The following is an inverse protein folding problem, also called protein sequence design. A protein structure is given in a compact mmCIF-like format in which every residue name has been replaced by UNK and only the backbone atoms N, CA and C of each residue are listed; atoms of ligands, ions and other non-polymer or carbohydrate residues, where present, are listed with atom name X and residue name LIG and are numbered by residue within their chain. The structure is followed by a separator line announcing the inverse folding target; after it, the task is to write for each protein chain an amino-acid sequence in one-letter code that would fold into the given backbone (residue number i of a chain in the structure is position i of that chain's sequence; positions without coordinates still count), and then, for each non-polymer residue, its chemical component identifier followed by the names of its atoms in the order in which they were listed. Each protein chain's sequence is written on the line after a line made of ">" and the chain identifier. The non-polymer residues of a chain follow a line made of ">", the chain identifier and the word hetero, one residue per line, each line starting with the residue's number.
data_IF_987300565875
#
_entry.id   IF_987300565875
#
_cell.length_a   1.000
_cell.length_b   1.000
_cell.length_c   1.000
_cell.angle_alpha   90.00
_cell.angle_beta   90.00
_cell.angle_gamma   90.00
#
_symmetry.space_group_name_H-M   'P 1'
#
loop_
_entity.id
_entity.type
_entity.pdbx_description
1 polymer ?
#
# COMPACT_ATOMS: atom_id res chain seq x y z
N UNK A 1 21.50 -9.68 -6.07
CA UNK A 1 20.29 -8.52 -6.35
C UNK A 1 18.90 -8.87 -6.92
N UNK A 2 17.89 -9.14 -5.99
CA UNK A 2 16.60 -10.12 -6.21
C UNK A 2 15.90 -9.25 -6.63
N UNK A 3 15.21 -9.52 -8.39
CA UNK A 3 13.96 -9.20 -8.73
C UNK A 3 12.54 -9.18 -8.11
N UNK A 4 12.38 -9.67 -7.10
CA UNK A 4 11.05 -9.55 -6.56
C UNK A 4 10.31 -8.49 -5.70
N UNK A 5 11.16 -7.66 -5.30
CA UNK A 5 10.98 -6.51 -4.43
C UNK A 5 10.42 -5.45 -5.70
N UNK A 6 10.23 -5.23 -6.73
CA UNK A 6 9.90 -4.44 -7.93
C UNK A 6 8.29 -4.26 -8.36
N UNK A 7 7.60 -5.66 -7.96
CA UNK A 7 6.02 -6.09 -8.53
C UNK A 7 5.41 -5.51 -7.42
N UNK A 8 5.59 -4.75 -6.22
CA UNK A 8 4.77 -3.52 -5.80
C UNK A 8 4.10 -2.50 -6.87
N UNK A 9 3.26 -3.12 -7.50
CA UNK A 9 2.24 -3.05 -8.65
C UNK A 9 2.31 -1.28 -8.93
N UNK A 10 2.72 -0.88 -10.19
CA UNK A 10 2.22 0.51 -10.49
C UNK A 10 0.45 0.83 -10.74
N UNK A 11 -0.49 -0.64 -10.27
CA UNK A 11 -1.56 -0.13 -9.76
C UNK A 11 -2.00 0.27 -8.63
N UNK A 12 -1.36 -0.34 -7.58
CA UNK A 12 -1.37 0.30 -5.88
C UNK A 12 -0.65 1.19 -6.03
N UNK A 13 0.04 2.22 -6.55
CA UNK A 13 0.72 3.24 -6.97
C UNK A 13 -0.49 4.22 -7.41
N UNK A 14 -1.23 3.92 -8.38
CA UNK A 14 -2.10 4.50 -9.42
C UNK A 14 -3.45 4.76 -8.65
N UNK A 15 -3.88 3.89 -7.90
CA UNK A 15 -5.03 3.80 -6.74
C UNK A 15 -5.02 4.59 -5.95
N UNK A 16 -3.79 4.64 -5.38
CA UNK A 16 -3.19 5.66 -4.13
C UNK A 16 -3.02 6.87 -4.69
N UNK A 17 -2.67 7.40 -5.83
CA UNK A 17 -2.56 8.63 -6.62
C UNK A 17 -4.22 8.81 -6.93
N UNK A 18 -4.57 8.23 -7.80
CA UNK A 18 -5.66 8.62 -8.04
C UNK A 18 -6.85 9.09 -7.20
N UNK A 19 -6.67 8.45 -5.66
CA UNK A 19 -7.53 8.51 -4.44
C UNK A 19 -7.17 9.90 -4.01
N UNK A 20 -6.26 9.95 -4.00
CA UNK A 20 -5.70 11.54 -3.38
C UNK A 20 -5.67 12.51 -4.30
N UNK A 21 -6.07 12.34 -5.57
CA UNK A 21 -6.49 13.21 -6.76
C UNK A 21 -7.73 13.74 -6.36
N UNK A 22 -8.54 12.30 -6.36
CA UNK A 22 -10.15 13.03 -6.58
C UNK A 22 -10.39 14.08 -4.80
N UNK A 23 -9.48 13.19 -3.82
CA UNK A 23 -9.83 14.15 -2.43
C UNK A 23 -9.75 15.17 -2.64
N UNK A 24 -8.53 15.42 -3.14
CA UNK A 24 -8.04 16.76 -2.98
C UNK A 24 -8.56 17.86 -4.01
N UNK A 25 -9.04 17.50 -5.42
CA UNK A 25 -9.96 18.10 -6.33
C UNK A 25 -11.17 18.18 -5.19
N UNK A 26 -12.04 17.46 -4.78
CA UNK A 26 -12.95 17.57 -4.02
C UNK A 26 -12.62 18.66 -2.50
N UNK A 27 -11.81 18.79 -1.93
CA UNK A 27 -11.19 19.48 -1.06
C UNK A 27 -11.21 20.63 -1.42
N UNK A 28 -10.50 21.15 -2.45
CA UNK A 28 -9.50 22.34 -2.92
C UNK A 28 -10.60 23.32 -3.95
N UNK A 29 -11.79 22.48 -4.62
CA UNK A 29 -12.06 23.07 -5.96
C UNK A 29 -13.39 22.64 -6.09
N UNK A 30 -14.28 21.78 -5.16
CA UNK A 30 -15.98 21.32 -5.78
C UNK A 30 -15.53 20.41 -6.67
N UNK A 31 -14.30 19.73 -7.17
CA UNK A 31 -14.21 18.77 -8.11
C UNK A 31 -14.23 17.49 -8.19
N UNK A 32 -14.34 16.84 -9.11
CA UNK A 32 -14.02 15.22 -8.98
C UNK A 32 -13.42 15.03 -9.93
N UNK A 33 -12.39 13.42 -9.63
CA UNK A 33 -11.36 12.74 -10.52
C UNK A 33 -12.40 12.33 -11.80
N UNK A 34 -13.64 11.97 -11.11
CA UNK A 34 -14.61 11.42 -12.61
C UNK A 34 -14.85 12.19 -13.91
N UNK A 35 -15.01 14.08 -12.86
CA UNK A 35 -15.19 15.11 -14.24
C UNK A 35 -14.11 15.10 -14.79
N UNK A 36 -12.95 14.82 -14.10
CA UNK A 36 -11.54 15.39 -14.66
C UNK A 36 -11.47 14.64 -15.85
N UNK A 37 -11.09 12.74 -15.74
CA UNK A 37 -11.26 11.75 -17.08
C UNK A 37 -12.40 11.78 -17.61
N UNK A 38 -13.57 12.48 -17.72
CA UNK A 38 -14.79 12.65 -18.51
C UNK A 38 -14.01 13.90 -19.59
N UNK A 39 -13.34 14.80 -18.82
CA UNK A 39 -12.42 15.66 -19.60
C UNK A 39 -11.59 15.19 -20.46
N UNK A 40 -10.42 14.39 -20.04
CA UNK A 40 -9.35 13.57 -20.78
C UNK A 40 -10.26 12.84 -21.90
N UNK A 41 -11.67 12.05 -21.40
CA UNK A 41 -11.91 11.63 -22.59
C UNK A 41 -12.92 12.50 -23.91
N UNK A 42 -13.44 12.71 -23.21
CA UNK A 42 -13.89 13.79 -24.49
C UNK A 42 -12.61 14.54 -25.22
N UNK A 43 -11.45 14.86 -24.85
CA UNK A 43 -10.59 15.53 -25.66
C UNK A 43 -10.07 14.48 -26.60
N UNK A 44 -8.86 13.29 -25.86
CA UNK A 44 -8.20 12.39 -26.27
C UNK A 44 -9.05 10.94 -27.10
N UNK A 45 -10.19 11.00 -26.09
CA UNK A 45 -10.85 9.59 -26.09
C UNK A 45 -12.03 9.49 -26.79
N UNK A 46 -12.64 9.90 -26.95
CA UNK A 46 -13.92 10.41 -27.84
C UNK A 46 -14.25 9.93 -29.20
N UNK A 47 -13.10 10.72 -30.15
CA UNK A 47 -12.67 10.35 -30.98
C UNK A 47 -11.80 8.80 -31.51
N UNK A 48 -12.41 7.83 -32.07
CA UNK A 48 -11.45 6.28 -32.07
C UNK A 48 -11.44 6.39 -33.60
N UNK A 49 -10.03 5.69 -34.07
CA UNK A 49 -9.64 4.98 -35.59
C UNK A 49 -10.69 3.86 -35.82
N UNK A 50 -10.86 3.51 -37.11
CA UNK A 50 -11.50 1.88 -37.27
C UNK A 50 -11.16 1.16 -36.59
N UNK A 51 -9.56 1.04 -35.79
CA UNK A 51 -9.49 -0.38 -35.29
C UNK A 51 -9.36 -0.54 -33.47
N UNK A 52 -10.41 1.18 -33.17
CA UNK A 52 -11.13 1.23 -32.05
C UNK A 52 -9.70 1.71 -30.97
N UNK A 53 -8.75 2.03 -31.84
CA UNK A 53 -7.88 2.65 -30.92
C UNK A 53 -7.75 4.64 -31.15
N UNK A 54 -7.67 5.10 -29.97
CA UNK A 54 -7.47 6.77 -30.15
C UNK A 54 -6.89 7.52 -31.23
N UNK A 55 -7.78 8.02 -31.96
CA UNK A 55 -7.55 8.89 -32.94
C UNK A 55 -6.21 9.84 -32.53
N UNK A 56 -6.02 10.35 -31.25
CA UNK A 56 -5.25 11.09 -30.74
C UNK A 56 -5.10 10.60 -29.39
N UNK A 57 -4.09 9.56 -29.14
CA UNK A 57 -3.47 9.26 -27.68
C UNK A 57 -2.72 10.48 -27.31
N UNK A 58 -2.85 10.83 -25.40
CA UNK A 58 -2.52 12.04 -24.86
C UNK A 58 -1.25 11.18 -24.42
N UNK A 59 -0.47 12.15 -23.76
CA UNK A 59 1.15 12.42 -22.98
C UNK A 59 0.77 12.20 -21.68
N UNK A 60 1.65 12.08 -20.63
CA UNK A 60 1.58 12.54 -19.45
C UNK A 60 1.94 14.46 -19.24
N UNK A 61 2.41 15.24 -20.61
CA UNK A 61 1.77 16.51 -20.68
C UNK A 61 0.88 16.98 -21.06
N UNK A 62 0.13 16.16 -21.62
CA UNK A 62 -1.34 16.48 -22.24
C UNK A 62 -2.39 16.30 -20.94
N UNK A 63 -2.27 15.30 -19.97
CA UNK A 63 -2.91 14.72 -18.32
C UNK A 63 -2.52 15.90 -18.04
N UNK A 64 -1.43 16.34 -17.40
CA UNK A 64 -0.88 17.66 -16.70
C UNK A 64 -1.75 19.01 -16.88
N UNK A 65 -1.78 19.48 -18.60
CA UNK A 65 -2.36 20.44 -19.18
C UNK A 65 -3.79 19.99 -18.93
N UNK A 66 -4.30 19.35 -18.79
CA UNK A 66 -5.85 19.29 -18.81
C UNK A 66 -6.41 19.15 -17.53
N UNK A 67 -5.67 18.88 -16.84
CA UNK A 67 -5.87 19.11 -15.05
C UNK A 67 -5.61 20.06 -14.89
N UNK A 68 -4.79 21.37 -14.74
CA UNK A 68 -4.73 22.82 -15.43
C UNK A 68 -5.79 23.12 -15.54
N UNK A 69 -5.84 22.93 -16.70
CA UNK A 69 -7.37 23.93 -17.35
C UNK A 69 -8.91 23.44 -16.31
N UNK A 70 -8.85 22.13 -16.20
CA UNK A 70 -10.05 21.82 -15.32
C UNK A 70 -10.12 22.00 -13.77
N UNK A 71 -9.10 22.25 -13.38
CA UNK A 71 -9.03 23.37 -12.00
C UNK A 71 -8.39 24.48 -11.88
N UNK A 72 -8.69 25.44 -13.00
CA UNK A 72 -8.02 26.80 -13.43
C UNK A 72 -6.92 27.03 -13.02
N UNK A 73 -6.22 26.02 -12.08
CA UNK A 73 -4.98 26.31 -11.69
C UNK A 73 -3.52 25.66 -11.63
N UNK A 74 -2.72 26.26 -12.54
CA UNK A 74 -1.22 25.81 -13.56
C UNK A 74 -0.32 25.15 -12.42
N UNK A 75 -0.32 26.27 -11.32
CA UNK A 75 0.53 25.38 -10.47
C UNK A 75 0.55 24.00 -9.20
N UNK A 76 -1.26 24.01 -8.88
CA UNK A 76 -1.80 22.87 -8.43
C UNK A 76 -0.93 21.55 -9.49
N UNK A 77 -1.62 21.66 -10.58
CA UNK A 77 -1.61 20.34 -11.65
C UNK A 77 0.23 20.17 -11.73
N UNK A 78 1.02 21.41 -11.75
CA UNK A 78 2.61 21.37 -11.90
C UNK A 78 3.13 20.06 -10.76
N UNK A 79 2.37 21.05 -9.56
CA UNK A 79 3.28 20.56 -8.50
C UNK A 79 2.62 19.00 -8.32
N UNK A 80 0.93 18.45 -8.41
CA UNK A 80 0.64 17.01 -8.40
C UNK A 80 1.28 16.34 -8.97
N UNK A 81 1.98 16.25 -10.20
CA UNK A 81 2.25 15.65 -11.08
C UNK A 81 3.88 15.14 -11.07
N UNK A 82 4.63 16.72 -10.86
CA UNK A 82 6.12 16.00 -10.17
C UNK A 82 6.44 15.73 -9.37
N UNK A 83 5.20 15.85 -7.96
CA UNK A 83 5.38 14.61 -6.34
C UNK A 83 5.20 13.71 -6.52
N UNK A 84 4.17 13.27 -7.16
CA UNK A 84 2.90 12.15 -6.98
C UNK A 84 2.93 11.15 -8.31
N UNK A 85 3.03 11.94 -9.31
CA UNK A 85 3.29 11.00 -11.07
C UNK A 85 4.65 10.52 -11.32
N UNK A 86 5.46 11.85 -11.42
CA UNK A 86 6.44 11.43 -11.93
C UNK A 86 7.73 11.10 -10.65
N UNK A 87 7.39 12.10 -9.38
CA UNK A 87 8.16 11.46 -8.59
C UNK A 87 7.67 10.51 -7.79
N UNK A 88 8.39 10.24 -6.24
CA UNK A 88 7.88 9.12 -4.95
C UNK A 88 7.61 9.32 -4.42
N UNK A 89 7.57 10.44 -4.26
CA UNK A 89 6.27 10.91 -2.79
C UNK A 89 5.11 10.40 -2.78
N UNK A 90 4.71 9.86 -1.28
CA UNK A 90 3.09 9.40 -0.98
C UNK A 90 2.46 10.55 -0.86
N UNK A 91 1.14 10.76 -1.30
CA UNK A 91 0.59 11.26 -1.17
C UNK A 91 -0.01 11.41 0.68
N UNK A 92 -0.17 12.60 1.26
CA UNK A 92 -0.92 12.09 2.63
C UNK A 92 -2.03 11.97 2.59
N UNK A 93 -2.77 10.92 2.73
CA UNK A 93 -4.12 10.49 2.92
C UNK A 93 -4.56 10.51 4.40
N UNK A 94 -3.99 11.22 5.04
CA UNK A 94 -4.83 10.96 6.52
C UNK A 94 -5.57 12.48 6.31
N UNK A 95 -5.21 13.58 6.15
CA UNK A 95 -5.92 14.62 6.37
C UNK A 95 -7.00 14.96 5.47
N UNK A 96 -6.97 13.96 4.09
CA UNK A 96 -8.01 14.10 3.39
C UNK A 96 -9.20 13.26 3.60
N UNK A 97 -8.75 11.89 4.00
CA UNK A 97 -9.62 10.80 4.43
C UNK A 97 -10.23 11.41 6.07
N UNK A 98 -9.93 12.65 6.52
CA UNK A 98 -10.42 13.09 8.08
C UNK A 98 -11.68 14.12 7.33
N UNK A 99 -11.51 14.94 6.25
CA UNK A 99 -12.77 15.35 5.73
C UNK A 99 -13.76 14.52 5.23
N UNK A 100 -13.38 12.77 5.18
CA UNK A 100 -14.94 12.54 4.88
C UNK A 100 -15.12 11.88 6.25
N UNK A 101 -14.83 11.95 7.50
CA UNK A 101 -14.48 11.55 8.44
C UNK A 101 -14.28 10.07 8.72
N UNK A 102 -13.14 9.78 8.03
CA UNK A 102 -12.50 8.40 7.93
C UNK A 102 -11.34 8.59 8.46
N UNK A 103 -11.17 7.80 9.49
CA UNK A 103 -9.64 7.84 10.21
C UNK A 103 -8.77 6.81 9.78
N UNK A 104 -7.66 7.25 9.20
CA UNK A 104 -6.33 6.23 8.69
C UNK A 104 -5.44 5.99 10.16
N UNK A 105 -5.39 4.61 10.49
CA UNK A 105 -4.22 4.16 11.55
C UNK A 105 -3.61 3.91 11.44
N UNK A 106 -2.27 4.00 11.45
CA UNK A 106 -1.03 3.13 11.64
C UNK A 106 -1.16 2.02 12.91
N UNK A 107 -1.07 1.22 12.82
CA UNK A 107 -0.76 0.43 13.83
C UNK A 107 0.24 -0.77 13.50
N UNK A 108 1.52 -0.70 14.61
CA UNK A 108 2.46 -1.83 14.29
C UNK A 108 1.75 -3.41 14.89
N UNK A 109 1.93 -4.08 14.16
CA UNK A 109 1.10 -5.46 14.45
C UNK A 109 1.71 -5.67 15.61
N UNK A 110 0.40 -6.01 16.24
CA UNK A 110 1.40 -6.57 17.73
C UNK A 110 2.10 -8.16 17.27
N UNK A 111 1.19 -9.25 16.58
CA UNK A 111 1.66 -10.15 15.44
C UNK A 111 3.39 -9.58 14.80
N UNK A 112 4.24 -10.70 15.47
CA UNK A 112 5.44 -10.88 14.54
C UNK A 112 5.39 -11.19 12.84
N UNK A 113 6.25 -10.02 12.84
CA UNK A 113 6.46 -10.47 10.86
C UNK A 113 8.24 -11.24 11.03
N UNK A 114 7.79 -12.47 10.70
CA UNK A 114 9.44 -12.98 9.81
C UNK A 114 10.09 -11.99 9.10
N UNK A 115 9.26 -11.89 7.69
CA UNK A 115 9.58 -11.26 6.39
C UNK A 115 10.47 -12.38 5.64
N UNK A 116 10.09 -12.93 5.49
CA UNK A 116 11.25 -14.25 4.95
C UNK A 116 10.22 -15.21 4.17
N UNK A 117 10.91 -15.56 3.21
CA UNK A 117 10.19 -16.73 2.27
C UNK A 117 10.80 -17.73 3.09
N UNK A 118 9.95 -18.64 3.22
CA UNK A 118 10.39 -20.48 3.97
C UNK A 118 10.03 -21.60 3.09
N UNK A 119 10.49 -22.56 3.32
CA UNK A 119 10.75 -23.49 2.48
C UNK A 119 10.62 -25.00 3.62
N UNK A 120 9.72 -26.18 3.24
CA UNK A 120 10.50 -27.46 3.66
C UNK A 120 11.42 -28.10 3.26
N UNK A 121 12.50 -28.17 4.43
CA UNK A 121 13.48 -28.80 3.62
C UNK A 121 13.87 -29.96 4.72
N UNK A 122 12.95 -32.01 3.96
CA UNK A 122 13.05 -32.65 5.39
C UNK A 122 12.89 -32.50 5.94
N UNK A 123 13.59 -32.73 7.13
CA UNK A 123 12.46 -32.05 8.63
C UNK A 123 13.40 -31.19 9.36
N UNK A 124 13.47 -29.92 8.16
CA UNK A 124 14.04 -28.35 8.96
C UNK A 124 13.24 -27.50 7.96
N UNK A 125 13.19 -26.39 8.19
CA UNK A 125 12.69 -25.20 7.85
C UNK A 125 14.36 -24.31 6.85
N UNK A 126 13.89 -24.48 5.64
CA UNK A 126 14.37 -23.93 4.75
C UNK A 126 14.39 -22.37 4.64
N UNK A 127 15.30 -21.51 4.86
CA UNK A 127 15.43 -20.21 4.23
C UNK A 127 15.73 -19.81 2.98
N UNK A 128 14.37 -19.44 2.35
CA UNK A 128 15.00 -18.80 0.57
C UNK A 128 15.28 -17.38 0.51
N UNK A 129 14.41 -16.59 0.98
CA UNK A 129 15.39 -15.40 1.19
C UNK A 129 14.60 -14.62 2.58
N UNK A 130 15.26 -13.34 2.24
CA UNK A 130 14.36 -12.22 3.99
C UNK A 130 14.40 -11.60 3.38
N UNK A 131 13.63 -10.79 3.80
CA UNK A 131 13.42 -8.96 3.46
C UNK A 131 14.19 -8.08 4.22
N UNK A 132 14.40 -6.83 3.50
CA UNK A 132 14.83 -6.04 4.85
C UNK A 132 14.55 -5.70 6.00
N UNK A 133 13.65 -4.93 5.82
CA UNK A 133 12.52 -5.25 7.00
C UNK A 133 12.12 -6.00 7.54
N UNK A 134 12.65 -7.43 7.49
CA UNK A 134 12.13 -8.31 8.50
C UNK A 134 12.84 -8.76 9.56
N UNK A 135 12.17 -9.34 10.71
CA UNK A 135 12.72 -10.17 11.89
C UNK A 135 14.07 -10.96 11.40
N UNK A 136 13.36 -12.46 10.61
CA UNK A 136 14.87 -12.55 9.82
C UNK A 136 15.99 -12.01 9.04
N UNK A 137 15.77 -11.16 8.79
CA UNK A 137 16.93 -10.24 8.11
C UNK A 137 17.79 -9.24 9.38
N UNK A 138 17.23 -8.97 10.01
CA UNK A 138 17.68 -8.31 10.86
C UNK A 138 18.89 -9.21 12.24
N UNK A 139 18.74 -10.61 12.08
CA UNK A 139 18.94 -11.71 12.74
C UNK A 139 19.74 -12.44 11.98
N UNK A 140 20.11 -12.16 10.85
CA UNK A 140 21.07 -12.43 9.85
C UNK A 140 20.56 -13.37 9.22
N UNK A 141 19.47 -14.29 8.98
CA UNK A 141 19.02 -15.19 8.38
C UNK A 141 19.24 -14.71 6.75
N UNK A 142 19.88 -15.71 5.67
CA UNK A 142 20.06 -15.55 4.29
C UNK A 142 19.45 -17.06 3.63
N UNK A 143 19.42 -16.62 2.27
CA UNK A 143 19.09 -17.64 1.69
C UNK A 143 20.57 -19.03 1.82
N UNK A 144 19.79 -20.48 2.13
CA UNK A 144 20.48 -21.32 2.37
C UNK A 144 20.50 -22.09 3.72
N UNK A 145 20.52 -21.22 4.66
CA UNK A 145 20.20 -21.53 6.30
C UNK A 145 18.81 -22.27 6.24
N UNK A 146 19.27 -23.05 7.61
CA UNK A 146 18.48 -24.46 8.08
C UNK A 146 17.92 -23.50 9.25
N UNK A 147 16.68 -23.74 9.96
CA UNK A 147 16.19 -23.35 11.43
C UNK A 147 15.72 -24.69 11.77
N UNK A 148 16.38 -25.31 13.17
CA UNK A 148 16.06 -26.35 13.27
C UNK A 148 15.10 -26.22 14.67
N UNK A 149 15.56 -25.33 15.28
CA UNK A 149 13.98 -24.75 16.77
C UNK A 149 13.99 -23.52 16.67
N UNK A 150 12.72 -22.90 17.75
CA UNK A 150 12.96 -21.93 17.93
C UNK A 150 12.47 -21.68 19.65
N UNK A 151 13.37 -21.08 20.17
CA UNK A 151 13.42 -21.63 21.90
C UNK A 151 13.52 -22.74 22.61
N UNK A 152 14.17 -23.76 21.33
CA UNK A 152 14.46 -24.96 21.89
C UNK A 152 13.23 -25.72 21.47
N UNK A 153 12.14 -24.96 20.86
CA UNK A 153 11.03 -25.97 20.36
C UNK A 153 11.36 -26.20 18.59
N UNK A 154 11.21 -27.13 18.36
CA UNK A 154 12.05 -27.85 17.30
C UNK A 154 10.82 -27.90 15.78
N UNK A 155 11.34 -27.17 15.67
CA UNK A 155 10.40 -26.84 13.72
C UNK A 155 10.70 -27.30 12.63
N UNK A 156 9.65 -28.40 11.80
CA UNK A 156 10.50 -28.97 11.23
C UNK A 156 10.03 -28.36 9.44
N UNK A 157 8.79 -27.71 9.44
CA UNK A 157 8.21 -26.66 8.05
C UNK A 157 7.83 -25.32 9.08
N UNK A 158 7.65 -24.52 7.61
CA UNK A 158 7.33 -23.16 7.83
C UNK A 158 5.59 -22.70 8.62
N UNK A 159 4.83 -23.86 8.95
CA UNK A 159 3.83 -23.49 9.57
C UNK A 159 4.39 -23.55 11.32
N UNK A 160 4.89 -25.04 11.40
CA UNK A 160 5.31 -24.98 12.65
C UNK A 160 6.15 -24.16 13.40
N UNK A 161 7.30 -23.13 12.76
CA UNK A 161 8.04 -22.35 12.98
C UNK A 161 6.68 -20.71 13.06
N UNK A 162 6.16 -20.64 12.11
CA UNK A 162 4.80 -19.64 12.34
C UNK A 162 4.21 -19.92 13.55
N UNK A 163 4.00 -21.35 13.86
CA UNK A 163 3.25 -20.97 15.26
C UNK A 163 3.99 -21.13 16.54
N UNK A 164 5.28 -21.24 16.38
CA UNK A 164 6.26 -21.35 17.62
C UNK A 164 5.95 -19.23 17.77
N UNK A 165 6.62 -18.82 16.76
CA UNK A 165 6.65 -17.51 16.50
C UNK A 165 5.87 -16.46 17.19
N UNK A 166 4.50 -17.15 16.13
CA UNK A 166 3.15 -16.07 16.73
C UNK A 166 2.09 -16.34 18.25
N UNK A 167 3.26 -17.44 19.09
CA UNK A 167 2.87 -17.22 20.11
C UNK A 167 3.76 -15.94 20.93
N UNK A 168 4.59 -15.32 20.49
CA UNK A 168 5.50 -13.85 20.95
C UNK A 168 4.85 -13.03 20.35
N UNK A 169 5.04 -11.36 20.70
CA UNK A 169 4.74 -10.78 20.49
C UNK A 169 5.71 -9.72 19.39
N UNK A 170 5.68 -8.85 18.54
CA UNK A 170 6.41 -7.77 18.44
C UNK A 170 6.93 -7.14 19.64
N UNK A 171 8.12 -7.19 19.60
CA UNK A 171 8.81 -6.64 20.44
C UNK A 171 10.18 -8.10 21.27
N UNK A 172 9.31 -8.63 21.10
CA UNK A 172 10.48 -9.92 21.36
C UNK A 172 11.42 -10.42 21.17
N UNK A 173 12.27 -11.59 21.97
CA UNK A 173 13.86 -11.63 21.36
C UNK A 173 13.23 -13.32 21.38
N UNK A 174 13.54 -13.85 20.51
CA UNK A 174 13.12 -15.13 20.28
C UNK A 174 15.16 -15.92 19.93
N UNK A 175 15.16 -16.97 20.35
CA UNK A 175 16.50 -18.14 20.18
C UNK A 175 16.26 -18.81 19.56
N UNK A 176 16.85 -18.48 17.51
CA UNK A 176 16.77 -19.55 16.47
C UNK A 176 18.23 -20.68 16.98
N UNK A 177 17.72 -22.09 16.68
CA UNK A 177 19.20 -22.96 16.46
C UNK A 177 18.74 -23.28 14.76
N UNK A 178 19.75 -22.61 13.93
CA UNK A 178 20.25 -22.66 13.15
C UNK A 178 21.61 -23.25 12.33
N UNK A 179 21.59 -23.92 10.86
CA UNK A 179 22.75 -23.91 10.19
C UNK A 179 22.92 -22.65 9.51
N UNK A 180 23.61 -22.23 9.70
CA UNK A 180 24.63 -20.78 8.62
C UNK A 180 25.77 -21.73 8.28
N UNK A 181 26.31 -22.02 6.81
CA UNK A 181 27.04 -22.10 6.60
C UNK A 181 28.23 -23.38 6.51
N UNK A 182 27.15 -24.61 6.55
CA UNK A 182 27.71 -25.43 7.87
C UNK A 182 27.88 -25.56 9.35
N UNK A 183 27.53 -24.34 9.96
CA UNK A 183 27.87 -24.17 11.49
C UNK A 183 27.17 -24.49 12.13
N UNK A 184 26.43 -25.04 13.01
CA UNK A 184 25.56 -25.20 13.64
C UNK A 184 25.51 -24.24 14.73
N UNK A 185 24.58 -23.12 15.40
CA UNK A 185 24.77 -22.22 16.20
C UNK A 185 23.44 -21.48 16.43
N UNK A 186 23.35 -20.97 18.13
CA UNK A 186 22.04 -20.39 18.40
C UNK A 186 22.33 -18.88 17.73
N UNK A 187 20.89 -18.01 17.24
CA UNK A 187 21.14 -16.95 17.21
C UNK A 187 19.72 -15.97 17.59
N UNK A 188 19.90 -14.66 17.89
CA UNK A 188 18.71 -14.13 18.60
C UNK A 188 18.29 -13.48 17.39
N UNK A 189 17.01 -13.65 17.31
CA UNK A 189 15.77 -12.81 16.49
C UNK A 189 15.15 -11.78 17.42
N UNK A 190 14.96 -10.56 16.88
CA UNK A 190 14.04 -9.61 17.84
C UNK A 190 13.07 -9.75 16.96
N UNK A 191 11.93 -10.22 17.20
CA UNK A 191 10.76 -9.56 16.49
C UNK A 191 10.43 -8.57 15.87
N UNK A 192 9.61 -8.06 15.00
CA UNK A 192 9.83 -6.88 14.23
C UNK A 192 8.18 -7.11 13.83
N UNK A 193 7.20 -6.19 14.86
CA UNK A 193 5.66 -6.31 14.20
C UNK A 193 6.00 -5.56 12.44
N UNK A 194 4.93 -5.62 11.97
CA UNK A 194 4.89 -4.87 10.51
C UNK A 194 3.80 -3.77 10.53
N UNK A 195 4.07 -2.28 10.11
CA UNK A 195 3.39 -1.09 10.38
C UNK A 195 1.80 -1.90 9.00
N UNK A 196 0.66 -1.72 10.36
CA UNK A 196 -0.45 -2.27 9.01
C UNK A 196 -1.00 -0.85 9.23
N UNK A 197 -1.69 -0.78 8.25
CA UNK A 197 -2.60 0.36 7.49
C UNK A 197 -4.58 -0.30 8.13
N UNK A 198 -4.97 0.56 8.89
CA UNK A 198 -6.35 0.31 9.01
C UNK A 198 -7.15 1.52 8.70
N UNK A 199 -8.67 1.17 8.38
CA UNK A 199 -9.19 2.28 7.69
C UNK A 199 -10.79 2.10 8.67
N UNK A 200 -11.23 3.25 9.69
CA UNK A 200 -12.01 3.14 10.04
C UNK A 200 -12.96 4.47 10.38
N UNK A 201 -14.20 4.30 9.95
CA UNK A 201 -15.68 5.51 9.98
C UNK A 201 -15.27 5.66 11.87
N UNK A 202 -14.92 7.53 11.74
CA UNK A 202 -15.05 7.80 13.26
C UNK A 202 -16.10 7.88 13.82
N UNK A 203 -17.00 7.68 13.56
CA UNK A 203 -18.30 6.27 14.65
C UNK A 203 -17.67 5.47 14.43
N UNK A 204 -17.29 4.62 14.61
CA UNK A 204 -16.75 3.18 15.26
C UNK A 204 -15.63 3.48 15.55
N UNK A 205 -14.91 4.89 15.62
CA UNK A 205 -13.85 5.28 16.36
C UNK A 205 -14.53 5.82 17.91
N UNK A 206 -15.40 6.20 17.56
CA UNK A 206 -16.23 7.08 18.87
C UNK A 206 -15.55 8.45 18.50
N UNK A 207 -15.63 8.66 17.47
CA UNK A 207 -15.10 10.26 17.15
C UNK A 207 -16.31 10.89 16.68
N UNK A 208 -16.48 11.76 17.28
CA UNK A 208 -17.81 12.60 16.83
C UNK A 208 -17.89 13.19 15.04
N UNK A 209 -18.75 13.11 14.11
CA UNK A 209 -18.65 13.61 12.93
C UNK A 209 -19.45 14.80 12.71
N UNK A 210 -18.53 15.97 11.65
CA UNK A 210 -19.70 17.17 11.78
C UNK A 210 -20.59 16.74 10.17
N UNK A 211 -21.40 17.77 10.56
CA UNK A 211 -22.61 18.36 9.37
C UNK A 211 -21.50 18.14 7.86
N UNK A 212 -20.50 18.51 7.71
CA UNK A 212 -19.50 18.93 6.73
C UNK A 212 -18.82 17.86 6.26
N UNK A 213 -18.58 17.29 7.47
CA UNK A 213 -18.17 15.53 7.08
C UNK A 213 -18.73 14.53 6.73
N UNK A 214 -20.43 14.57 7.00
CA UNK A 214 -21.41 13.71 6.53
C UNK A 214 -21.77 14.50 5.21
N UNK A 215 -22.21 15.63 4.85
CA UNK A 215 -22.09 16.36 3.61
C UNK A 215 -20.87 15.52 2.57
N UNK A 216 -19.74 15.78 2.76
CA UNK A 216 -18.79 15.74 2.39
C UNK A 216 -18.63 13.97 1.77
N UNK A 217 -18.84 13.32 2.87
CA UNK A 217 -19.04 11.66 2.08
C UNK A 217 -20.06 11.05 1.76
N UNK A 218 -21.03 12.33 1.97
CA UNK A 218 -22.14 11.68 0.58
C UNK A 218 -22.05 12.12 -0.80
N UNK A 219 -21.44 13.05 -0.80
CA UNK A 219 -20.91 13.97 -2.48
C UNK A 219 -19.63 12.79 -2.74
N UNK A 220 -18.85 12.20 -2.06
CA UNK A 220 -18.03 11.85 -2.42
C UNK A 220 -18.29 10.12 -2.68
N UNK A 221 -19.02 8.84 -1.58
CA UNK A 221 -19.15 7.80 -1.93
C UNK A 221 -20.96 7.65 -2.03
N UNK A 222 -21.83 8.60 -2.17
CA UNK A 222 -22.82 8.55 -2.53
C UNK A 222 -23.46 8.13 -3.88
N UNK A 223 -24.23 7.06 -3.95
CA UNK A 223 -24.48 6.93 -5.62
C UNK A 223 -25.11 8.41 -6.24
N UNK A 224 -24.23 8.52 -7.31
CA UNK A 224 -24.64 9.43 -8.07
C UNK A 224 -25.61 8.47 -9.26
N UNK A 225 -26.78 8.97 -8.99
CA UNK A 225 -28.41 8.80 -9.60
C UNK A 225 -27.80 9.35 -11.49
N UNK A 226 -27.33 8.26 -11.99
CA UNK A 226 -27.07 8.55 -13.46
C UNK A 226 -28.83 9.23 -14.39
N UNK A 227 -28.68 10.32 -13.96
CA UNK A 227 -29.57 10.79 -14.97
C UNK A 227 -29.10 11.39 -16.37
N UNK A 228 -29.95 9.85 -16.82
CA UNK A 228 -29.75 9.55 -18.34
C UNK A 228 -30.89 10.56 -18.97
N UNK A 229 -31.02 12.22 -19.19
CA UNK A 229 -31.74 13.12 -19.98
C UNK A 229 -31.78 12.46 -21.22
N UNK A 230 -32.75 11.95 -21.75
CA UNK A 230 -33.18 11.23 -22.94
C UNK A 230 -32.71 12.61 -24.08
#
# INVERSE_FOLDING_TARGET
>A
MNSQETHLSYYIWGEVVALSLDLMLRTKYDLSLDGYMRAVWKKFGKKQTLALAPARPYTTADLRTELAGYVDEKAFASEFFARYVEGREVPDLTPLLARAGILLKTEITTKPYLGASLDKDSNFVFVNWSAPNGSAYAAGLSSGDLVYSVDGIPVNNPDSLNAVVNRHNAGDIVNLEVNQREQRKTISMKLIGRPSLSVATYEKAGIPLTPEMKSFRAKWLGSKELGLAH
#
